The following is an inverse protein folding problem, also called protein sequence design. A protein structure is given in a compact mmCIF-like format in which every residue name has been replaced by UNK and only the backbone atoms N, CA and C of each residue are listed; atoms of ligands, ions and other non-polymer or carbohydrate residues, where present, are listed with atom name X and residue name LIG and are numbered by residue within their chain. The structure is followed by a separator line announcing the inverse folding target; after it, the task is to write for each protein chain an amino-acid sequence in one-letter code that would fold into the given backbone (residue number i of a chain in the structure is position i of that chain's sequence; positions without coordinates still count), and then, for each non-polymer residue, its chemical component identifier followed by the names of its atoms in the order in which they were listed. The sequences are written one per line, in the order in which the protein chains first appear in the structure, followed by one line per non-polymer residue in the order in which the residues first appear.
data_IF_926553553153
#
_entry.id   IF_926553553153
#
_cell.length_a   1.000
_cell.length_b   1.000
_cell.length_c   1.000
_cell.angle_alpha   90.00
_cell.angle_beta   90.00
_cell.angle_gamma   90.00
#
_symmetry.space_group_name_H-M   'P 1'
#
loop_
_entity.id
_entity.type
_entity.pdbx_description
1 polymer ?
#
# COMPACT_ATOMS: atom_id res chain seq x y z
N UNK A 1 -0.02 0.61 0.33
CA UNK A 1 -1.30 0.67 -0.70
C UNK A 1 -1.54 1.51 -1.92
N UNK A 2 -1.35 0.40 -3.05
CA UNK A 2 -1.46 1.33 -3.98
C UNK A 2 -3.06 1.05 -5.07
N UNK A 3 -3.16 2.35 -5.82
CA UNK A 3 -4.53 2.65 -6.13
C UNK A 3 -4.21 2.16 -7.93
N UNK A 4 -5.36 1.28 -8.45
CA UNK A 4 -5.65 1.57 -9.75
C UNK A 4 -6.99 2.45 -10.15
N UNK A 5 -7.51 2.19 -11.25
CA UNK A 5 -8.37 2.88 -11.76
C UNK A 5 -8.81 4.28 -11.23
N UNK A 6 -7.55 5.05 -10.85
CA UNK A 6 -8.21 6.08 -10.47
C UNK A 6 -8.94 6.13 -9.22
N UNK A 7 -8.13 5.57 -8.39
CA UNK A 7 -8.35 5.40 -6.95
C UNK A 7 -9.69 4.52 -6.59
N UNK A 8 -10.36 3.69 -7.45
CA UNK A 8 -11.53 3.11 -7.08
C UNK A 8 -11.10 1.36 -6.48
N UNK A 9 -10.05 1.12 -6.80
CA UNK A 9 -8.81 -0.18 -6.42
C UNK A 9 -8.26 0.19 -6.02
N UNK A 10 -8.02 -0.48 -5.05
CA UNK A 10 -6.62 -0.50 -3.80
C UNK A 10 -6.08 -2.32 -3.93
N UNK A 11 -4.90 -2.09 -4.09
CA UNK A 11 -4.08 -3.26 -3.67
C UNK A 11 -3.03 -2.49 -1.93
N UNK A 12 -3.88 -3.76 -1.15
CA UNK A 12 -3.84 -3.63 0.74
C UNK A 12 -2.80 -4.31 0.73
N UNK A 13 -1.33 -4.90 1.88
CA UNK A 13 -0.73 -5.21 2.03
C UNK A 13 -1.36 -5.78 3.63
N UNK A 14 -1.22 -7.02 4.64
CA UNK A 14 -1.32 -6.88 5.52
C UNK A 14 -0.44 -8.59 5.80
N UNK A 15 -0.24 -8.38 7.65
CA UNK A 15 0.36 -9.51 8.26
C UNK A 15 -0.57 -10.38 8.99
N UNK A 16 -0.77 -11.18 8.71
CA UNK A 16 -0.99 -12.77 8.80
C UNK A 16 -1.02 -12.59 10.20
N UNK A 17 -1.89 -13.12 11.44
CA UNK A 17 -1.49 -13.51 13.10
C UNK A 17 -2.22 -14.68 13.13
N UNK A 18 -1.74 -15.66 14.25
CA UNK A 18 -2.29 -16.75 14.53
C UNK A 18 -3.59 -16.26 14.94
N UNK A 19 -4.00 -15.23 15.43
CA UNK A 19 -5.45 -15.10 15.79
C UNK A 19 -6.88 -14.49 14.91
N UNK A 20 -6.21 -14.60 13.51
CA UNK A 20 -7.01 -14.48 12.15
C UNK A 20 -7.49 -15.31 12.08
N UNK A 21 -8.86 -15.19 11.46
CA UNK A 21 -9.77 -16.40 11.28
C UNK A 21 -9.31 -16.90 9.63
N UNK A 22 -8.24 -16.38 9.15
CA UNK A 22 -7.79 -16.68 8.30
C UNK A 22 -6.69 -17.64 8.15
N UNK A 23 -6.02 -18.01 9.28
CA UNK A 23 -5.18 -18.64 9.61
C UNK A 23 -5.57 -20.37 9.01
N UNK A 24 -4.63 -21.24 8.32
CA UNK A 24 -5.49 -22.56 7.84
C UNK A 24 -6.55 -22.80 6.88
N UNK A 25 -6.56 -21.34 6.42
CA UNK A 25 -7.99 -21.19 5.31
C UNK A 25 -7.41 -21.22 3.71
N UNK A 26 -8.21 -21.70 2.97
CA UNK A 26 -7.60 -21.63 1.46
C UNK A 26 -8.65 -20.52 1.09
N UNK A 27 -7.55 -20.20 -0.09
CA UNK A 27 -7.83 -18.91 -0.47
C UNK A 27 -8.92 -18.78 -1.36
N UNK A 28 -9.77 -19.97 -1.99
CA UNK A 28 -11.24 -20.26 -2.65
C UNK A 28 -12.38 -19.74 -1.24
N UNK A 29 -12.08 -20.09 0.12
CA UNK A 29 -12.65 -20.39 1.06
C UNK A 29 -13.38 -19.03 1.40
N UNK A 30 -12.55 -18.19 1.19
CA UNK A 30 -12.67 -16.86 1.62
C UNK A 30 -14.08 -16.26 1.68
N UNK A 31 -14.12 -16.21 0.02
CA UNK A 31 -15.58 -15.62 -0.04
C UNK A 31 -16.75 -16.02 0.42
N UNK A 32 -16.88 -17.52 0.88
CA UNK A 32 -18.34 -18.05 1.40
C UNK A 32 -18.17 -17.90 2.87
N UNK A 33 -16.73 -18.04 3.83
CA UNK A 33 -16.42 -17.69 5.03
C UNK A 33 -16.70 -16.55 5.17
N UNK A 34 -15.98 -15.70 4.65
CA UNK A 34 -16.07 -13.79 5.15
C UNK A 34 -17.30 -13.32 4.42
N UNK A 35 -17.94 -13.66 3.44
CA UNK A 35 -19.00 -13.26 2.94
C UNK A 35 -18.13 -11.50 2.20
N UNK A 36 -17.25 -11.78 1.36
CA UNK A 36 -16.15 -10.80 0.96
C UNK A 36 -15.48 -10.89 -0.50
N UNK A 37 -15.44 -9.56 -0.93
CA UNK A 37 -15.25 -9.72 -2.36
C UNK A 37 -14.19 -8.78 -2.31
N UNK A 38 -12.76 -9.88 -1.69
CA UNK A 38 -11.64 -9.90 -2.43
C UNK A 38 -10.87 -10.85 -3.14
N UNK A 39 -9.76 -9.84 -3.60
CA UNK A 39 -9.11 -11.43 -4.41
C UNK A 39 -7.36 -11.40 -3.92
N UNK A 40 -7.02 -12.09 -3.21
CA UNK A 40 -5.58 -12.41 -2.87
C UNK A 40 -4.80 -12.50 -4.07
N UNK A 41 -3.65 -11.35 -4.38
CA UNK A 41 -3.10 -11.59 -5.32
C UNK A 41 -1.70 -11.98 -5.19
N UNK A 42 -0.86 -12.08 -3.95
CA UNK A 42 0.69 -12.20 -3.84
C UNK A 42 0.29 -12.51 -1.97
N UNK A 43 1.22 -13.31 -1.94
CA UNK A 43 1.25 -14.12 -0.46
C UNK A 43 3.41 -13.95 -0.10
N UNK A 44 3.70 -13.35 0.74
CA UNK A 44 5.07 -13.41 0.90
C UNK A 44 5.38 -14.38 2.57
N UNK A 45 6.09 -15.27 1.91
CA UNK A 45 6.22 -16.52 3.11
C UNK A 45 7.91 -16.30 3.16
N UNK A 46 8.14 -16.71 3.90
CA UNK A 46 9.88 -17.33 4.64
C UNK A 46 10.67 -16.54 3.61
N UNK A 47 10.41 -15.23 2.86
CA UNK A 47 11.36 -14.21 2.45
C UNK A 47 10.78 -14.56 0.65
N UNK A 48 10.24 -15.39 0.53
CA UNK A 48 9.65 -15.98 -0.76
C UNK A 48 8.34 -15.28 -0.89
N UNK A 49 8.05 -14.71 -2.55
CA UNK A 49 6.87 -14.22 -3.01
C UNK A 49 6.51 -15.10 -3.94
N UNK A 50 4.62 -15.55 -3.80
CA UNK A 50 4.22 -16.44 -4.48
C UNK A 50 2.94 -15.84 -5.28
N UNK A 51 2.56 -15.81 -6.48
CA UNK A 51 1.37 -16.08 -6.84
C UNK A 51 0.39 -17.17 -6.76
N UNK A 52 -0.49 -16.99 -5.20
CA UNK A 52 -1.30 -18.22 -5.35
C UNK A 52 -2.52 -18.13 -5.88
N UNK A 53 -2.94 -19.99 -5.92
CA UNK A 53 -4.29 -19.95 -6.37
C UNK A 53 -5.34 -20.26 -5.35
N UNK A 54 -6.47 -20.67 -6.14
CA UNK A 54 -7.54 -20.92 -4.78
C UNK A 54 -7.17 -21.50 -4.32
N UNK A 55 -6.52 -23.06 -3.69
CA UNK A 55 -6.23 -24.01 -2.61
C UNK A 55 -5.08 -23.63 -2.39
N UNK A 56 -4.36 -22.52 -2.58
CA UNK A 56 -3.45 -22.15 -1.76
C UNK A 56 -3.81 -21.74 0.07
N UNK A 57 -3.67 -22.45 1.18
CA UNK A 57 -3.91 -22.09 2.14
C UNK A 57 -2.63 -21.34 3.19
N UNK A 58 -3.53 -19.91 3.38
CA UNK A 58 -3.13 -18.80 4.19
C UNK A 58 -2.79 -19.70 5.91
N UNK A 59 -1.49 -18.83 6.57
CA UNK A 59 -0.64 -19.32 7.61
C UNK A 59 -0.05 -17.89 8.25
N UNK A 60 0.06 -18.04 9.41
CA UNK A 60 0.15 -17.10 10.17
C UNK A 60 1.70 -16.65 9.94
N UNK A 61 1.89 -15.50 10.01
CA UNK A 61 3.37 -15.18 9.24
C UNK A 61 3.31 -14.91 8.07
N UNK A 62 2.02 -14.76 7.16
CA UNK A 62 2.09 -14.55 5.65
C UNK A 62 1.80 -13.12 5.64
N UNK A 63 2.73 -12.36 4.75
CA UNK A 63 1.99 -11.22 4.16
C UNK A 63 1.28 -11.30 2.92
N UNK A 64 0.01 -10.67 3.35
CA UNK A 64 -1.03 -11.14 2.32
C UNK A 64 -1.16 -9.68 1.49
N UNK A 65 -1.07 -10.05 -0.06
CA UNK A 65 -1.47 -8.64 -0.56
C UNK A 65 -2.92 -9.28 -1.36
N UNK A 66 -3.71 -8.36 -1.43
CA UNK A 66 -5.48 -8.59 -2.10
C UNK A 66 -5.23 -7.25 -2.78
N UNK A 67 -6.52 -7.56 -3.34
CA UNK A 67 -6.90 -6.14 -3.91
C UNK A 67 -8.48 -5.66 -3.91
N UNK A 68 -9.19 -4.92 -3.63
CA UNK A 68 -10.51 -4.66 -3.53
C UNK A 68 -10.68 -3.16 -3.62
N UNK A 69 -12.40 -2.95 -3.59
CA UNK A 69 -12.25 -1.87 -3.59
C UNK A 69 -12.77 -1.10 -2.41
N UNK A 70 -12.42 -0.17 -1.72
CA UNK A 70 -12.01 0.75 -0.51
C UNK A 70 -13.18 -0.08 0.55
N UNK A 71 -14.76 -0.18 -0.07
CA UNK A 71 -15.64 -0.73 0.86
C UNK A 71 -15.50 -2.18 0.72
N UNK A 72 -15.15 -2.68 0.40
CA UNK A 72 -15.15 -4.50 0.49
C UNK A 72 -14.04 -4.50 1.32
N UNK A 73 -12.55 -3.52 1.08
CA UNK A 73 -11.76 -3.53 1.69
C UNK A 73 -11.93 -3.59 3.41
N UNK A 74 -12.55 -2.32 3.64
CA UNK A 74 -13.68 -2.13 5.17
C UNK A 74 -14.02 -3.43 5.88
N UNK A 75 -14.99 -3.67 5.09
CA UNK A 75 -15.78 -4.82 5.69
C UNK A 75 -15.14 -6.10 5.56
N UNK A 76 -14.09 -6.29 4.99
CA UNK A 76 -12.87 -7.61 4.99
C UNK A 76 -12.20 -7.74 6.09
N UNK A 77 -11.64 -6.51 6.98
CA UNK A 77 -10.86 -5.87 7.53
C UNK A 77 -11.56 -6.28 8.94
N UNK A 78 -13.14 -5.60 9.14
CA UNK A 78 -13.69 -5.71 10.00
C UNK A 78 -14.11 -7.25 10.55
N UNK A 79 -14.29 -8.09 9.95
CA UNK A 79 -14.75 -9.77 9.39
C UNK A 79 -13.58 -10.48 9.98
N UNK A 80 -12.38 -9.83 9.72
CA UNK A 80 -11.12 -10.66 10.58
C UNK A 80 -10.40 -9.74 11.40
N UNK A 81 -11.27 -9.27 12.43
CA UNK A 81 -11.51 -8.48 13.43
C UNK A 81 -10.24 -7.79 13.64
N UNK A 82 -9.89 -7.41 12.76
CA UNK A 82 -8.36 -6.33 12.35
C UNK A 82 -8.94 -5.01 12.14
N UNK A 83 -9.72 -4.24 13.80
CA UNK A 83 -10.33 -3.11 13.91
C UNK A 83 -9.31 -2.03 13.67
N UNK A 84 -9.16 -1.64 12.28
CA UNK A 84 -8.43 -0.56 11.70
C UNK A 84 -9.18 0.83 12.23
N UNK A 85 -8.96 1.04 13.45
CA UNK A 85 -9.74 1.99 14.24
C UNK A 85 -9.14 3.58 13.35
N UNK A 86 -9.93 4.11 12.77
CA UNK A 86 -9.15 5.54 12.12
C UNK A 86 -9.06 6.84 13.31
N UNK A 87 -7.31 7.09 13.02
CA UNK A 87 -6.85 7.83 13.06
C UNK A 87 -7.50 8.79 13.64
N UNK A 88 -7.49 9.64 15.16
CA UNK A 88 -8.27 10.56 15.48
C UNK A 88 -6.94 11.76 15.76
N UNK A 89 -6.06 11.29 15.99
CA UNK A 89 -4.48 12.44 16.50
C UNK A 89 -3.72 11.72 16.14
N UNK A 90 -2.68 12.34 15.45
CA UNK A 90 -0.68 12.31 15.03
C UNK A 90 0.20 13.10 15.70
N UNK A 91 1.15 12.51 16.41
CA UNK A 91 2.00 13.43 16.87
C UNK A 91 3.20 13.30 15.61
N UNK A 92 3.62 14.03 14.95
CA UNK A 92 5.23 14.20 14.14
C UNK A 92 6.07 15.13 14.56
N UNK A 93 7.40 14.11 14.37
CA UNK A 93 8.50 14.64 14.66
C UNK A 93 9.13 15.24 13.19
N UNK A 94 9.54 16.45 13.49
CA UNK A 94 10.51 17.12 11.67
C UNK A 94 9.54 17.98 11.37
N UNK A 95 9.19 18.79 11.29
CA UNK A 95 8.43 20.05 10.65
C UNK A 95 8.99 20.36 8.64
N UNK A 96 9.26 19.54 8.35
CA UNK A 96 10.13 19.21 6.85
C UNK A 96 8.77 19.54 5.87
N UNK A 97 8.80 19.86 4.46
CA UNK A 97 8.18 19.65 3.59
C UNK A 97 6.77 18.46 3.41
N UNK A 98 7.58 16.97 4.01
CA UNK A 98 6.30 16.07 3.61
C UNK A 98 5.81 16.27 5.27
N UNK A 99 6.12 16.84 6.23
CA UNK A 99 5.25 16.96 7.22
C UNK A 99 4.42 18.22 6.63
N UNK A 100 4.29 18.86 6.41
CA UNK A 100 3.47 20.20 5.70
C UNK A 100 2.59 19.62 5.06
N UNK A 101 2.90 18.88 4.20
CA UNK A 101 1.46 18.20 3.33
C UNK A 101 1.07 17.41 3.83
N UNK A 102 1.75 16.65 4.84
CA UNK A 102 0.99 15.45 5.27
C UNK A 102 0.05 15.78 6.21
N UNK A 103 -0.10 16.97 7.07
CA UNK A 103 -0.52 18.05 7.97
C UNK A 103 -2.00 18.70 7.87
N UNK A 104 -1.35 18.87 6.24
CA UNK A 104 -2.68 19.95 5.57
C UNK A 104 -3.86 18.19 5.23
N UNK A 105 -3.09 17.00 4.68
CA UNK A 105 -4.59 16.24 4.15
C UNK A 105 -4.63 15.26 6.00
N UNK A 106 -4.21 15.50 7.05
CA UNK A 106 -4.55 14.73 7.92
C UNK A 106 -5.77 15.79 8.82
N UNK A 107 -5.62 17.26 8.86
CA UNK A 107 -6.27 18.39 9.10
C UNK A 107 -7.56 18.11 8.31
N UNK A 108 -7.46 18.16 6.58
CA UNK A 108 -8.47 18.16 6.20
C UNK A 108 -9.52 16.64 6.13
N UNK A 109 -8.99 15.89 6.89
CA UNK A 109 -9.92 14.50 7.45
C UNK A 109 -10.04 14.32 9.09
N UNK A 110 -10.08 15.57 9.39
CA UNK A 110 -10.41 16.17 11.20
C UNK A 110 -9.70 15.23 12.17
N UNK A 111 -8.06 14.96 11.69
CA UNK A 111 -6.83 14.40 12.41
C UNK A 111 -6.16 15.30 13.36
N UNK A 112 -6.08 14.88 14.51
CA UNK A 112 -5.77 16.72 15.66
C UNK A 112 -4.01 16.41 15.57
N UNK A 113 -3.50 17.00 14.59
CA UNK A 113 -1.97 17.41 14.65
C UNK A 113 -1.38 17.99 15.24
N UNK A 114 -0.04 17.24 15.76
CA UNK A 114 0.80 17.63 16.83
C UNK A 114 2.22 17.61 16.00
N UNK A 115 3.07 18.98 15.85
CA UNK A 115 4.11 18.92 15.47
C UNK A 115 5.65 19.21 15.94
N UNK A 116 6.09 18.65 15.69
CA UNK A 116 7.79 18.76 16.86
C UNK A 116 8.82 19.13 15.87
N UNK A 117 8.95 20.36 15.95
CA UNK A 117 10.21 21.32 15.51
C UNK A 117 11.09 21.96 16.33
N UNK A 118 12.89 21.69 15.73
CA UNK A 118 13.60 22.32 16.71
C UNK A 118 13.84 23.54 16.13
N UNK A 119 13.73 23.86 15.05
CA UNK A 119 14.17 25.02 14.09
C UNK A 119 12.56 25.91 14.78
N UNK A 120 13.32 27.18 15.11
CA UNK A 120 12.21 28.65 15.85
C UNK A 120 11.43 29.10 14.39
N UNK A 121 12.24 29.61 13.99
CA UNK A 121 12.04 30.12 12.39
C UNK A 121 10.99 29.47 11.64
N UNK A 122 10.99 28.04 11.67
CA UNK A 122 10.32 26.79 10.77
C UNK A 122 8.76 26.85 11.78
N UNK A 123 9.21 26.92 13.17
CA UNK A 123 7.54 26.79 13.73
C UNK A 123 7.05 27.78 13.11
N UNK A 124 7.08 28.61 13.30
CA UNK A 124 6.26 30.54 12.85
C UNK A 124 5.89 29.88 11.50
N UNK A 125 6.76 29.46 10.55
CA UNK A 125 6.02 29.49 9.15
C UNK A 125 5.36 28.61 9.62
N UNK A 126 5.26 27.21 10.58
CA UNK A 126 3.88 26.06 10.04
C UNK A 126 2.93 26.48 10.88
N UNK A 127 2.93 27.46 11.86
CA UNK A 127 1.93 27.56 12.43
C UNK A 127 1.31 28.93 12.29
N UNK A 128 1.64 29.41 10.58
CA UNK A 128 0.98 30.49 9.98
C UNK A 128 -0.01 29.62 8.96
N UNK A 129 0.87 28.65 8.53
CA UNK A 129 0.20 27.86 6.66
C UNK A 129 -0.71 26.81 7.43
N UNK A 130 -0.41 26.19 8.50
CA UNK A 130 -1.54 25.24 9.09
C UNK A 130 -1.64 25.74 10.61
N UNK A 131 -2.97 26.54 10.73
CA UNK A 131 -3.59 27.37 11.89
C UNK A 131 -4.27 25.98 12.55
N UNK A 132 -4.52 24.90 12.07
CA UNK A 132 -5.72 23.96 12.73
C UNK A 132 -4.81 22.88 13.41
N UNK A 133 -3.01 23.03 13.54
CA UNK A 133 -1.90 22.11 13.87
C UNK A 133 -1.30 22.84 14.66
N UNK A 134 -1.32 22.14 16.19
CA UNK A 134 -0.43 22.38 17.08
C UNK A 134 1.19 22.42 16.81
N UNK A 135 1.78 23.40 16.55
CA UNK A 135 3.09 23.59 16.20
C UNK A 135 4.14 23.85 18.03
N UNK A 136 4.88 22.70 17.84
CA UNK A 136 6.03 22.43 19.40
C UNK A 136 7.48 22.31 19.27
N UNK A 137 7.51 23.47 19.47
CA UNK A 137 9.52 24.22 19.49
C UNK A 137 10.21 23.55 20.54
N UNK A 138 10.53 22.31 20.14
CA UNK A 138 11.32 21.44 21.26
C UNK A 138 12.22 20.56 20.20
N UNK A 139 13.63 19.77 20.31
CA UNK A 139 13.99 18.77 20.11
C UNK A 139 13.49 17.52 20.11
N UNK A 140 12.83 16.90 18.70
CA UNK A 140 12.29 15.38 19.57
C UNK A 140 13.24 14.29 19.76
N UNK A 141 14.45 14.46 20.03
CA UNK A 141 15.33 13.65 21.09
C UNK A 141 14.87 14.10 22.46
N UNK A 142 14.19 15.04 22.73
CA UNK A 142 13.73 15.04 24.41
C UNK A 142 12.20 13.96 24.46
N UNK A 143 12.79 13.42 25.07
CA UNK A 143 11.80 12.16 25.59
C UNK A 143 10.99 12.49 26.30
N UNK A 144 11.41 13.05 27.82
CA UNK A 144 10.26 13.62 28.80
C UNK A 144 9.49 14.48 28.16
N UNK A 145 9.34 15.21 27.22
CA UNK A 145 8.97 16.14 26.11
C UNK A 145 7.61 15.32 25.36
N UNK A 146 8.05 14.74 24.60
CA UNK A 146 7.43 13.72 24.15
C UNK A 146 6.49 12.75 24.49
N UNK A 147 6.91 12.81 26.05
CA UNK A 147 5.42 12.02 27.06
C UNK A 147 4.97 12.93 27.42
N UNK A 148 5.78 14.11 27.79
CA UNK A 148 4.55 15.13 28.10
C UNK A 148 3.59 15.53 27.72
N UNK A 149 3.75 15.64 26.10
CA UNK A 149 3.02 15.86 24.84
C UNK A 149 1.76 14.59 24.43
N UNK A 150 1.85 13.64 25.50
CA UNK A 150 1.07 12.13 25.26
C UNK A 150 1.38 11.90 24.51
N UNK A 151 2.53 11.31 23.78
CA UNK A 151 2.97 10.31 23.35
C UNK A 151 2.48 8.96 23.39
N UNK A 152 1.94 8.51 24.79
CA UNK A 152 1.17 7.44 25.23
C UNK A 152 -0.30 7.36 24.76
N UNK A 153 -0.83 8.07 24.26
CA UNK A 153 -2.36 8.32 24.21
C UNK A 153 -2.05 8.71 22.62
N UNK A 154 -0.89 8.98 22.10
CA UNK A 154 -1.44 9.06 20.42
C UNK A 154 -1.58 7.74 19.75
N UNK A 155 -2.54 7.98 19.09
CA UNK A 155 -2.70 6.89 18.12
C UNK A 155 -2.03 6.89 16.87
N UNK A 156 -1.36 7.94 16.42
CA UNK A 156 -0.07 7.85 15.07
C UNK A 156 1.11 8.36 15.33
N UNK A 157 2.00 7.98 14.86
CA UNK A 157 3.32 8.63 15.28
C UNK A 157 4.39 8.32 14.14
N UNK A 158 4.43 9.58 14.02
CA UNK A 158 5.66 9.60 12.42
C UNK A 158 6.81 10.43 12.53
N UNK A 159 7.55 10.04 12.51
CA UNK A 159 8.99 10.03 12.41
C UNK A 159 9.83 11.04 11.15
N UNK A 160 9.46 11.92 11.09
CA UNK A 160 10.23 12.67 9.58
C UNK A 160 11.42 13.36 9.24
N UNK A 161 12.43 13.26 10.66
CA UNK A 161 13.43 14.44 10.69
C UNK A 161 13.99 13.96 9.55
N UNK A 162 15.28 14.50 9.07
CA UNK A 162 16.36 14.21 8.24
C UNK A 162 17.14 13.47 8.75
N UNK A 163 17.41 13.24 9.81
CA UNK A 163 18.38 11.96 10.12
C UNK A 163 17.42 10.12 10.31
N UNK A 164 18.47 9.59 9.52
CA UNK A 164 17.30 8.62 9.17
C UNK A 164 17.57 7.77 10.99
N UNK A 165 18.62 7.62 11.37
CA UNK A 165 18.92 6.96 12.76
C UNK A 165 18.26 7.69 13.90
N UNK A 166 17.95 8.94 13.57
CA UNK A 166 17.16 9.50 14.76
C UNK A 166 15.50 8.79 14.39
N UNK A 167 14.86 8.94 13.01
CA UNK A 167 13.68 8.46 13.12
C UNK A 167 13.67 6.91 13.49
N UNK A 168 14.64 6.02 13.31
CA UNK A 168 14.59 4.79 13.81
C UNK A 168 14.46 5.15 15.06
N UNK A 169 15.19 5.26 16.07
CA UNK A 169 15.29 5.41 17.54
C UNK A 169 14.32 6.00 18.21
N UNK A 170 13.38 6.97 17.45
CA UNK A 170 12.33 7.85 17.67
C UNK A 170 11.34 7.21 17.72
N UNK A 171 10.88 6.38 16.68
CA UNK A 171 10.40 5.43 16.35
C UNK A 171 10.09 4.07 17.18
N UNK A 172 11.34 3.47 17.34
CA UNK A 172 11.71 2.18 18.93
C UNK A 172 11.11 2.78 19.71
N UNK A 173 11.22 4.06 20.41
CA UNK A 173 10.61 4.35 21.35
C UNK A 173 9.61 4.98 21.26
N UNK A 174 8.80 5.79 20.68
CA UNK A 174 7.06 5.83 20.29
C UNK A 174 6.73 4.23 20.90
N UNK A 175 7.36 2.94 19.77
CA UNK A 175 6.87 1.90 20.08
C UNK A 175 6.84 1.27 21.08
N UNK A 176 7.83 1.42 21.98
CA UNK A 176 7.61 0.94 23.42
C UNK A 176 6.78 1.44 24.52
N UNK A 177 6.01 3.05 24.31
CA UNK A 177 5.16 3.79 24.76
C UNK A 177 3.84 3.78 24.50
N UNK A 178 3.73 3.27 23.09
CA UNK A 178 2.15 3.96 21.98
C UNK A 178 2.00 2.77 21.59
N UNK A 179 0.62 2.70 21.81
CA UNK A 179 0.24 1.39 20.84
C UNK A 179 -0.49 2.10 19.26
N UNK A 180 -0.12 3.25 19.34
CA UNK A 180 -0.28 4.23 18.06
C UNK A 180 0.12 3.39 16.58
N UNK A 181 -0.58 3.61 15.25
CA UNK A 181 0.11 3.44 13.95
C UNK A 181 1.56 3.83 14.28
N UNK A 182 3.02 3.65 13.42
CA UNK A 182 4.19 3.94 13.97
C UNK A 182 4.48 4.24 11.90
N UNK A 183 5.12 5.29 11.66
CA UNK A 183 5.35 5.53 10.27
C UNK A 183 6.96 6.23 10.58
N UNK A 184 8.01 5.52 9.77
CA UNK A 184 9.54 5.95 9.80
C UNK A 184 9.72 6.53 8.50
N UNK A 185 10.21 7.87 8.58
CA UNK A 185 11.02 7.96 6.98
C UNK A 185 12.64 7.82 7.39
N UNK A 186 12.82 7.24 6.14
CA UNK A 186 14.02 6.20 5.80
C UNK A 186 14.62 7.10 4.27
N UNK A 187 15.68 7.93 4.24
CA UNK A 187 16.53 8.34 2.89
C UNK A 187 17.11 7.57 2.04
N UNK A 188 18.17 6.84 3.13
CA UNK A 188 18.67 5.65 2.52
C UNK A 188 18.71 4.11 3.00
N UNK A 189 19.42 3.17 1.55
CA UNK A 189 18.76 2.41 1.86
C UNK A 189 20.02 1.22 2.30
N UNK A 190 21.38 1.64 2.91
CA UNK A 190 22.52 1.18 3.54
C UNK A 190 22.10 -0.04 4.33
N UNK A 191 20.86 0.17 5.17
CA UNK A 191 20.54 -0.58 6.61
C UNK A 191 19.63 -1.23 6.17
N UNK A 192 18.78 -1.73 5.01
CA UNK A 192 17.02 -2.15 4.73
C UNK A 192 17.32 -3.94 5.50
N UNK A 193 18.24 -4.73 5.54
CA UNK A 193 18.03 -5.70 6.34
C UNK A 193 18.43 -5.57 7.37
N UNK A 194 18.50 -4.39 8.17
CA UNK A 194 18.78 -3.94 9.80
C UNK A 194 17.34 -3.78 9.87
N UNK A 195 17.00 -2.92 9.16
CA UNK A 195 15.43 -2.25 9.42
C UNK A 195 14.12 -3.26 9.38
N UNK A 196 14.13 -4.11 8.71
CA UNK A 196 13.37 -4.96 8.43
C UNK A 196 13.36 -5.67 9.61
N UNK A 197 14.36 -5.87 10.63
CA UNK A 197 14.09 -6.90 11.90
C UNK A 197 13.79 -6.16 13.06
N UNK A 198 13.43 -4.79 12.56
CA UNK A 198 13.46 -3.50 13.77
C UNK A 198 11.63 -3.35 14.02
N UNK A 199 10.69 -3.83 13.29
CA UNK A 199 9.07 -3.58 13.54
C UNK A 199 8.89 -2.21 13.54
N UNK A 200 9.50 -1.45 12.95
CA UNK A 200 9.02 0.00 12.47
C UNK A 200 7.96 0.51 12.10
N UNK A 201 6.91 0.19 12.37
CA UNK A 201 5.54 0.05 11.55
C UNK A 201 5.97 -0.07 10.15
N UNK A 202 4.98 1.27 9.25
CA UNK A 202 4.98 1.45 7.41
C UNK A 202 6.80 2.26 7.62
N UNK A 203 7.27 1.98 7.15
CA UNK A 203 8.31 2.74 6.43
C UNK A 203 8.60 3.29 5.39
N UNK A 204 8.58 4.34 4.87
CA UNK A 204 8.67 5.61 3.82
C UNK A 204 9.80 5.53 3.61
N UNK A 205 9.77 5.72 2.50
CA UNK A 205 11.28 5.73 1.28
C UNK A 205 10.85 6.91 -0.26
N UNK A 206 11.00 8.08 0.77
CA UNK A 206 10.73 9.30 -0.05
C UNK A 206 11.27 9.20 -1.63
N UNK A 207 12.55 8.91 -1.70
CA UNK A 207 13.06 9.05 -2.93
C UNK A 207 12.96 7.92 -4.55
N UNK A 208 12.28 6.35 -3.19
CA UNK A 208 12.26 5.67 -4.17
C UNK A 208 10.26 6.25 -4.30
N UNK A 209 9.49 6.12 -4.01
CA UNK A 209 8.09 7.12 -4.05
C UNK A 209 8.19 7.64 -5.47
N UNK A 210 9.09 8.64 -4.95
CA UNK A 210 9.26 9.54 -6.16
C UNK A 210 9.97 9.02 -7.61
N UNK A 211 11.09 8.35 -7.44
CA UNK A 211 11.37 7.79 -8.64
C UNK A 211 10.52 7.01 -9.51
N UNK A 212 9.59 6.16 -8.32
CA UNK A 212 8.53 5.08 -9.18
C UNK A 212 7.44 6.16 -9.89
N UNK A 213 6.80 7.23 -8.96
CA UNK A 213 6.27 7.86 -9.52
C UNK A 213 6.52 8.45 -11.06
N UNK A 214 8.12 8.91 -11.22
CA UNK A 214 8.75 9.65 -12.27
C UNK A 214 8.30 8.60 -13.47
N UNK A 215 8.81 6.99 -13.30
CA UNK A 215 8.90 6.25 -14.03
C UNK A 215 7.25 5.95 -14.53
N UNK A 216 6.52 6.01 -13.73
CA UNK A 216 5.34 5.97 -13.84
C UNK A 216 4.57 7.16 -15.05
N UNK A 217 4.71 8.01 -14.46
CA UNK A 217 4.88 9.30 -15.63
C UNK A 217 5.48 9.26 -17.00
N UNK A 218 6.97 9.02 -16.95
CA UNK A 218 7.46 8.64 -18.13
C UNK A 218 6.70 7.65 -19.14
N UNK A 219 6.02 6.84 -18.46
CA UNK A 219 5.38 5.54 -19.07
C UNK A 219 4.37 6.01 -19.54
N UNK A 220 3.15 6.66 -19.00
CA UNK A 220 2.42 6.89 -19.16
C UNK A 220 2.41 8.10 -20.65
N UNK A 221 3.79 8.72 -20.24
CA UNK A 221 3.79 9.43 -21.90
C UNK A 221 3.67 9.11 -23.02
N UNK A 222 4.90 7.67 -22.77
CA UNK A 222 5.21 6.48 -23.79
C UNK A 222 3.95 5.81 -24.26
N UNK A 223 2.87 5.49 -23.45
CA UNK A 223 1.35 4.84 -23.92
C UNK A 223 0.87 5.30 -24.90
N UNK A 224 0.72 7.04 -25.34
CA UNK A 224 0.23 7.78 -25.81
C UNK A 224 1.17 7.16 -27.92
N UNK A 225 1.71 6.71 -28.02
CA UNK A 225 2.97 5.77 -29.03
C UNK A 225 2.48 4.92 -28.88
N UNK A 226 1.43 4.08 -28.11
CA UNK A 226 1.25 2.48 -29.22
C UNK A 226 1.35 1.46 -27.79
N UNK A 227 1.56 1.95 -26.55
CA UNK A 227 1.87 0.61 -25.78
C UNK A 227 0.71 0.74 -24.94
N UNK A 228 0.13 -0.22 -24.47
CA UNK A 228 -1.25 -0.48 -23.58
C UNK A 228 -1.02 -0.61 -22.15
N UNK A 229 -0.18 -0.62 -22.05
CA UNK A 229 0.51 0.19 -20.19
C UNK A 229 -0.68 1.18 -19.99
N UNK A 230 -1.27 1.12 -18.97
CA UNK A 230 -2.03 2.52 -18.37
C UNK A 230 -1.08 2.83 -17.04
N UNK A 231 -1.02 2.11 -16.31
CA UNK A 231 -0.35 2.11 -14.76
C UNK A 231 0.79 0.67 -14.60
N UNK A 232 1.69 0.85 -13.81
CA UNK A 232 2.88 -0.29 -13.92
C UNK A 232 2.96 0.31 -12.13
N UNK A 233 3.03 -0.55 -11.15
CA UNK A 233 3.59 -0.61 -9.90
C UNK A 233 4.36 -1.47 -9.46
N UNK A 234 5.24 -1.43 -9.32
CA UNK A 234 6.32 -2.36 -8.58
C UNK A 234 6.42 -2.52 -6.94
N UNK A 235 5.88 -3.49 -6.97
CA UNK A 235 5.27 -3.85 -5.41
C UNK A 235 6.32 -5.33 -4.46
N UNK A 236 6.29 -5.36 -3.15
CA UNK A 236 6.84 -6.34 -2.91
C UNK A 236 8.67 -6.49 -2.94
N UNK A 237 9.19 -5.15 -2.78
CA UNK A 237 10.46 -5.12 -2.99
C UNK A 237 10.76 -5.11 -4.63
N UNK A 238 10.11 -4.88 -5.45
CA UNK A 238 10.35 -4.53 -6.96
C UNK A 238 10.18 -6.36 -7.72
N UNK A 239 9.82 -7.53 -6.92
CA UNK A 239 9.72 -8.97 -7.37
C UNK A 239 8.41 -9.06 -7.79
N UNK A 240 7.70 -8.21 -7.81
CA UNK A 240 5.98 -8.34 -8.24
C UNK A 240 5.83 -6.62 -9.35
N UNK A 241 5.25 -7.45 -10.28
CA UNK A 241 4.97 -6.26 -11.14
C UNK A 241 3.12 -6.47 -11.07
N UNK A 242 2.34 -5.07 -10.83
CA UNK A 242 0.95 -5.03 -10.95
C UNK A 242 0.86 -3.83 -12.28
N UNK A 243 0.70 -4.72 -13.17
CA UNK A 243 0.27 -3.46 -14.32
C UNK A 243 -1.40 -3.39 -14.44
N UNK A 244 -1.65 -2.34 -15.20
CA UNK A 244 -3.17 -1.85 -15.64
C UNK A 244 -2.88 -1.78 -16.82
N UNK A 245 -3.74 -2.34 -18.07
CA UNK A 245 -3.70 -2.25 -19.52
C UNK A 245 -4.85 -1.75 -20.02
N UNK A 246 -5.44 -1.00 -21.06
CA UNK A 246 -6.55 -0.33 -21.57
C UNK A 246 -6.27 -1.72 -23.10
N UNK A 247 -7.29 -2.17 -23.21
CA UNK A 247 -7.49 -3.26 -24.26
C UNK A 247 -8.35 -1.96 -25.01
N UNK A 248 -7.62 -1.56 -26.39
CA UNK A 248 -8.10 -0.88 -27.71
C UNK A 248 -8.22 -2.06 -28.63
N UNK A 249 -8.05 -3.45 -28.89
CA UNK A 249 -8.54 -4.21 -30.15
C UNK A 249 -8.52 -5.27 -29.53
N UNK A 250 -8.88 -6.15 -30.81
CA UNK A 250 -8.95 -7.70 -30.19
C UNK A 250 -7.63 -8.61 -30.14
N UNK A 251 -7.45 -9.67 -29.29
CA UNK A 251 -6.48 -10.55 -29.38
C UNK A 251 -6.96 -11.58 -29.03
N UNK A 252 -5.81 -12.58 -29.04
CA UNK A 252 -5.86 -13.90 -28.32
C UNK A 252 -6.05 -13.84 -26.93
N UNK A 253 -6.18 -12.60 -26.28
CA UNK A 253 -6.83 -12.72 -24.89
C UNK A 253 -8.08 -12.26 -24.57
N UNK A 254 -8.61 -11.92 -25.66
CA UNK A 254 -9.85 -10.92 -25.54
C UNK A 254 -11.28 -12.43 -26.46
N UNK A 255 -12.41 -11.99 -25.93
CA UNK A 255 -13.79 -12.81 -26.85
C UNK A 255 -13.75 -14.34 -26.10
N UNK A 256 -12.99 -14.47 -25.17
CA UNK A 256 -12.55 -15.98 -24.84
C UNK A 256 -12.66 -15.86 -23.21
N UNK A 257 -13.54 -16.93 -22.80
CA UNK A 257 -13.73 -17.55 -21.32
C UNK A 257 -12.63 -17.42 -20.62
N UNK A 258 -12.52 -16.70 -19.36
CA UNK A 258 -10.60 -17.03 -18.89
C UNK A 258 -10.43 -18.17 -18.33
N UNK A 259 -11.32 -18.84 -18.05
CA UNK A 259 -10.92 -20.63 -18.04
C UNK A 259 -10.53 -21.25 -19.10
N UNK A 260 -10.26 -20.59 -20.19
CA UNK A 260 -9.90 -21.25 -21.56
C UNK A 260 -8.66 -20.64 -22.22
N UNK A 261 -8.47 -19.46 -21.38
CA UNK A 261 -7.26 -18.50 -21.56
C UNK A 261 -5.73 -19.69 -20.87
N UNK A 262 -4.71 -20.27 -21.67
CA UNK A 262 -3.70 -20.62 -21.13
C UNK A 262 -2.70 -19.54 -21.07
N UNK A 263 -3.11 -18.58 -19.46
CA UNK A 263 -1.97 -18.02 -18.89
C UNK A 263 -0.58 -18.33 -18.35
N UNK A 264 0.46 -17.15 -18.82
CA UNK A 264 1.52 -17.28 -18.20
C UNK A 264 1.47 -18.48 -16.55
N UNK A 265 2.57 -18.67 -16.56
CA UNK A 265 3.13 -19.23 -14.91
C UNK A 265 3.33 -17.75 -14.22
N UNK A 266 2.87 -17.95 -12.46
CA UNK A 266 2.97 -16.69 -11.80
C UNK A 266 2.50 -15.47 -12.08
N UNK A 267 1.47 -15.26 -12.69
CA UNK A 267 0.57 -14.23 -13.51
C UNK A 267 -0.86 -14.27 -13.03
N UNK A 268 -1.55 -13.34 -12.27
CA UNK A 268 -3.14 -13.66 -12.09
C UNK A 268 -3.86 -12.13 -12.35
N UNK A 269 -5.00 -12.72 -13.01
CA UNK A 269 -5.68 -11.64 -13.64
C UNK A 269 -6.20 -10.96 -12.90
N UNK A 270 -6.71 -9.99 -11.80
CA UNK A 270 -6.95 -9.31 -10.62
C UNK A 270 -8.22 -8.53 -10.54
N UNK A 271 -8.30 -8.04 -11.85
CA UNK A 271 -9.55 -7.12 -11.98
C UNK A 271 -9.90 -6.68 -13.66
N UNK A 272 -11.29 -6.83 -14.18
CA UNK A 272 -11.76 -6.44 -15.37
C UNK A 272 -12.64 -5.42 -14.73
N UNK A 273 -12.14 -3.78 -15.52
CA UNK A 273 -12.86 -2.68 -15.39
C UNK A 273 -13.49 -2.80 -16.52
N UNK A 274 -15.49 -2.57 -16.32
CA UNK A 274 -16.03 -2.21 -17.83
C UNK A 274 -17.18 -1.04 -17.35
N UNK A 275 -16.38 0.28 -18.17
CA UNK A 275 -17.08 1.68 -18.11
C UNK A 275 -16.85 1.91 -16.18
N UNK A 276 -17.71 1.79 -15.88
CA UNK A 276 -18.14 1.98 -14.20
C UNK A 276 -17.96 0.18 -12.93
N UNK A 277 -18.47 -0.57 -14.33
CA UNK A 277 -18.04 -1.81 -13.09
C UNK A 277 -16.63 -2.27 -12.87
N UNK A 278 -16.89 -2.54 -11.53
CA UNK A 278 -15.65 -3.25 -10.98
C UNK A 278 -16.15 -4.96 -11.17
N UNK A 279 -15.10 -5.60 -11.80
CA UNK A 279 -15.14 -7.50 -11.53
C UNK A 279 -14.00 -7.52 -11.39
N UNK A 280 -14.18 -8.38 -10.40
CA UNK A 280 -13.04 -9.86 -10.00
C UNK A 280 -13.37 -10.46 -10.84
N UNK A 281 -13.00 -11.32 -11.67
CA UNK A 281 -12.78 -12.06 -12.92
C UNK A 281 -12.63 -13.61 -11.93
N UNK A 282 -14.25 -14.13 -12.85
CA UNK A 282 -14.35 -15.56 -12.59
C UNK A 282 -13.35 -16.27 -13.92
N UNK A 283 -13.93 -17.62 -13.80
CA UNK A 283 -13.41 -18.54 -15.32
C UNK A 283 -14.52 -18.13 -16.09
N UNK A 284 -15.84 -17.94 -16.24
CA UNK A 284 -16.86 -17.92 -16.95
C UNK A 284 -16.51 -16.30 -17.69
N UNK A 285 -15.74 -15.63 -17.01
CA UNK A 285 -15.39 -13.85 -17.56
C UNK A 285 -14.89 -14.12 -18.75
N UNK A 286 -15.07 -13.08 -19.21
CA UNK A 286 -14.45 -12.55 -20.75
C UNK A 286 -13.50 -11.41 -20.80
N UNK A 287 -12.50 -11.30 -21.39
CA UNK A 287 -11.95 -9.77 -21.39
C UNK A 287 -12.64 -9.17 -23.09
N UNK A 288 -13.10 -7.52 -23.11
CA UNK A 288 -13.83 -7.04 -24.21
C UNK A 288 -12.77 -5.84 -24.76
N UNK A 289 -12.98 -5.48 -25.76
CA UNK A 289 -12.57 -3.69 -26.20
C UNK A 289 -12.82 -3.16 -25.39
N UNK A 290 -12.35 -1.99 -25.03
CA UNK A 290 -12.44 -0.92 -23.89
C UNK A 290 -12.64 -1.47 -22.33
N UNK A 291 -12.16 -2.70 -22.45
CA UNK A 291 -12.38 -2.84 -20.68
C UNK A 291 -10.88 -2.09 -20.61
N UNK A 292 -10.27 -2.08 -18.62
CA UNK A 292 -9.21 -1.93 -18.20
C UNK A 292 -9.10 -3.43 -17.62
N UNK A 293 -7.86 -4.06 -17.74
CA UNK A 293 -7.74 -4.76 -17.09
C UNK A 293 -6.32 -4.69 -15.59
N UNK A 294 -6.31 -5.17 -14.76
CA UNK A 294 -5.38 -5.28 -13.55
C UNK A 294 -4.69 -6.95 -13.84
N UNK A 295 -3.49 -7.03 -13.69
CA UNK A 295 -2.82 -8.32 -13.65
C UNK A 295 -1.64 -8.09 -12.52
N UNK A 296 -1.14 -8.91 -11.88
CA UNK A 296 -0.07 -8.98 -10.95
C UNK A 296 0.72 -10.34 -11.01
N UNK A 297 1.86 -10.10 -11.65
CA UNK A 297 2.91 -10.83 -12.07
C UNK A 297 4.26 -10.83 -11.25
N UNK A 298 4.89 -12.38 -11.51
CA UNK A 298 6.22 -11.67 -11.09
C UNK A 298 7.60 -11.87 -12.16
N UNK A 299 7.01 -11.94 -13.23
CA UNK A 299 7.62 -11.92 -14.47
C UNK A 299 7.42 -10.70 -15.11
N UNK A 300 9.01 -9.97 -15.42
CA UNK A 300 9.02 -8.29 -15.38
C UNK A 300 8.67 -8.87 -17.44
N UNK A 301 8.79 -7.52 -17.66
CA UNK A 301 8.74 -6.76 -18.97
C UNK A 301 7.55 -7.29 -19.95
N UNK A 302 5.89 -7.63 -19.37
CA UNK A 302 5.04 -7.64 -20.22
C UNK A 302 4.97 -6.03 -20.91
N UNK A 303 4.71 -5.88 -22.09
CA UNK A 303 3.89 -4.70 -22.84
C UNK A 303 2.97 -4.84 -23.15
N UNK A 304 2.25 -5.78 -23.43
CA UNK A 304 0.76 -5.67 -23.95
C UNK A 304 0.26 -6.74 -23.26
N UNK A 305 -1.16 -6.65 -23.55
CA UNK A 305 -1.94 -7.86 -22.58
C UNK A 305 -2.32 -9.03 -23.38
N UNK A 306 -1.81 -8.99 -24.56
CA UNK A 306 -1.70 -10.34 -25.64
C UNK A 306 -0.53 -11.15 -24.59
N UNK A 307 0.36 -10.53 -23.72
CA UNK A 307 1.84 -11.05 -23.52
C UNK A 307 1.50 -11.98 -21.96
N UNK A 308 -0.17 -11.92 -22.02
CA UNK A 308 -0.07 -12.74 -20.82
C UNK A 308 -0.79 -14.05 -20.57
N UNK A 309 -0.92 -14.75 -22.15
CA UNK A 309 -1.51 -15.64 -22.89
C UNK A 309 0.15 -16.35 -23.13
N UNK A 310 0.26 -17.89 -23.13
CA UNK A 310 0.87 -18.77 -23.13
C UNK A 310 0.98 -18.64 -25.28
N UNK A 311 2.21 -18.76 -25.74
CA UNK A 311 2.16 -19.20 -27.17
C UNK A 311 1.52 -20.55 -27.59
#
# INVERSE_FOLDING_TARGET
IDTFADGRVRLIKFALTAESPLDGVAIHEIPTRLKSDILVCAVERNGGVIIPNGNFVLQNGDQVTFLATQENAHAFFQRIHMNVKPVRNALIVGGGAIAYYLSQELLANHVRVRIVERDPARCNVLAEQLPGAQILNEDGSNREFLLSEGLESTEAFVALTNIDEENVLLTLFAKKHSKGKLVTKVNRLEFDDILAGLDLGSIVYPKYMTCDYIVQYVRALQNEAGNNIKTLYRILDDRVEALEFTVHEESKATGVPLSQLHLKKNLLLCCIMRGSEILIPRGGDEIKVGDNVIVVTLEHGLHDLRDIVQD
#
